data_IF_678764210128
#
_entry.id   IF_678764210128
#
_cell.length_a   1.000
_cell.length_b   1.000
_cell.length_c   1.000
_cell.angle_alpha   90.00
_cell.angle_beta   90.00
_cell.angle_gamma   90.00
#
_symmetry.space_group_name_H-M   'P 1'
#
loop_
_entity.id
_entity.type
_entity.pdbx_description
1 polymer ?
#
# COMPACT_ATOMS: atom_id res chain seq x y z
N UNK A 1 -0.22 8.03 12.14
CA UNK A 1 0.83 8.30 11.41
C UNK A 1 2.01 7.18 11.34
N UNK A 2 1.17 6.03 12.58
CA UNK A 2 2.29 4.56 11.94
C UNK A 2 2.30 3.90 10.53
N UNK A 3 1.40 4.23 9.91
CA UNK A 3 0.52 3.83 8.28
C UNK A 3 1.62 4.63 7.33
N UNK A 4 1.98 5.98 7.72
CA UNK A 4 2.92 7.00 6.90
C UNK A 4 3.72 6.42 6.92
N UNK A 5 4.80 5.65 7.47
CA UNK A 5 5.77 5.31 7.45
C UNK A 5 6.61 4.17 6.36
N UNK A 6 5.11 3.87 5.69
CA UNK A 6 5.61 2.96 4.30
C UNK A 6 6.02 3.88 3.14
N UNK A 7 5.75 5.26 2.89
CA UNK A 7 6.58 6.18 2.47
C UNK A 7 7.72 7.09 3.19
N UNK A 8 8.26 6.40 4.18
CA UNK A 8 9.56 6.87 4.34
C UNK A 8 10.85 5.73 3.72
N UNK A 9 11.79 6.46 3.48
CA UNK A 9 12.85 5.75 2.44
C UNK A 9 13.50 4.57 3.35
N UNK A 10 13.69 3.75 3.23
CA UNK A 10 14.21 2.43 4.15
C UNK A 10 15.39 2.85 4.64
N UNK A 11 16.23 3.26 4.18
CA UNK A 11 17.34 3.42 5.22
C UNK A 11 17.25 4.41 6.00
N UNK A 12 16.33 5.59 5.95
CA UNK A 12 15.50 6.55 7.40
C UNK A 12 14.61 6.24 7.64
N UNK A 13 13.94 4.26 8.05
CA UNK A 13 13.21 4.24 8.17
C UNK A 13 12.97 4.06 9.76
N UNK A 14 14.13 3.58 10.18
CA UNK A 14 14.41 3.31 12.09
C UNK A 14 14.30 4.43 12.64
N UNK A 15 15.86 5.33 12.21
CA UNK A 15 15.69 6.78 12.71
C UNK A 15 14.41 7.48 12.94
N UNK A 16 13.27 7.79 11.60
CA UNK A 16 11.92 8.04 11.80
C UNK A 16 11.32 7.55 12.76
N UNK A 17 11.15 5.91 12.75
CA UNK A 17 10.48 5.50 14.11
C UNK A 17 10.45 5.73 15.11
N UNK A 18 11.94 5.76 15.72
CA UNK A 18 12.06 6.13 16.88
C UNK A 18 11.58 7.75 17.24
N UNK A 19 12.10 8.32 16.61
CA UNK A 19 10.88 9.72 16.54
C UNK A 19 9.89 9.49 16.47
N UNK A 20 8.71 9.19 15.58
CA UNK A 20 7.60 8.51 16.06
C UNK A 20 7.09 8.13 17.36
N UNK A 21 7.84 7.42 17.96
CA UNK A 21 8.15 6.72 19.25
C UNK A 21 8.34 7.75 19.97
N UNK A 22 8.77 8.61 20.03
CA UNK A 22 9.34 10.02 21.07
C UNK A 22 8.08 10.65 21.11
N UNK A 23 7.48 10.93 19.71
CA UNK A 23 6.03 12.06 19.84
C UNK A 23 4.88 11.20 20.61
N UNK A 24 4.56 10.05 20.69
CA UNK A 24 3.60 9.22 21.10
C UNK A 24 3.92 8.64 22.52
N UNK A 25 5.13 9.05 23.18
CA UNK A 25 5.19 8.19 24.33
C UNK A 25 3.94 8.49 25.76
N UNK A 26 3.32 9.35 25.69
CA UNK A 26 2.13 9.73 25.69
C UNK A 26 0.92 8.81 25.98
N UNK A 27 1.32 7.80 25.61
CA UNK A 27 -0.46 7.75 24.60
C UNK A 27 -0.09 5.91 24.63
N UNK A 28 -0.07 5.37 26.35
CA UNK A 28 0.28 3.84 26.78
C UNK A 28 -0.98 3.09 25.93
N UNK A 29 -1.89 3.33 25.08
CA UNK A 29 -2.85 2.62 24.93
C UNK A 29 -2.30 2.21 23.09
N UNK A 30 -1.23 2.73 22.99
CA UNK A 30 -0.31 2.61 21.44
C UNK A 30 0.61 1.75 21.84
N UNK A 31 0.97 1.98 23.15
CA UNK A 31 2.21 1.10 22.74
C UNK A 31 2.08 -0.46 22.82
N UNK A 32 1.13 -1.26 23.35
CA UNK A 32 1.34 -2.48 22.19
C UNK A 32 1.28 -2.58 20.94
N UNK A 33 0.88 -1.64 20.16
CA UNK A 33 0.78 -1.57 18.23
C UNK A 33 2.31 -1.46 18.08
N UNK A 34 3.07 -0.39 19.02
CA UNK A 34 4.47 0.43 19.00
C UNK A 34 5.14 -0.89 18.86
N UNK A 35 5.15 -1.61 20.01
CA UNK A 35 5.86 -2.91 20.54
C UNK A 35 5.99 -3.92 19.03
N UNK A 36 4.66 -4.38 18.43
CA UNK A 36 4.09 -5.35 17.92
C UNK A 36 5.39 -4.53 16.32
N UNK A 37 4.74 -3.86 16.10
CA UNK A 37 5.41 -2.93 14.90
C UNK A 37 6.48 -3.03 15.02
N UNK A 38 7.59 -2.87 15.72
CA UNK A 38 9.02 -2.28 15.83
C UNK A 38 9.87 -4.20 15.60
N UNK A 39 8.43 -5.14 16.62
CA UNK A 39 8.97 -6.45 16.40
C UNK A 39 8.84 -7.42 14.65
N UNK A 40 8.10 -6.73 14.32
CA UNK A 40 7.63 -7.05 13.14
C UNK A 40 8.07 -6.62 11.88
N UNK A 41 8.12 -5.64 11.59
CA UNK A 41 8.34 -4.69 10.55
C UNK A 41 9.77 -3.38 10.28
N UNK A 42 10.06 -3.39 11.86
CA UNK A 42 11.38 -2.70 12.22
C UNK A 42 12.83 -3.66 11.88
N UNK A 43 12.80 -4.59 12.97
CA UNK A 43 13.53 -4.79 13.24
C UNK A 43 13.74 -4.60 14.70
N UNK A 44 14.04 -5.40 16.05
CA UNK A 44 14.60 -5.51 17.53
C UNK A 44 15.71 -5.76 17.68
N UNK A 45 16.38 -4.33 18.29
CA UNK A 45 17.74 -5.00 18.76
C UNK A 45 17.91 -5.67 20.48
N UNK A 46 18.19 -6.56 20.31
CA UNK A 46 18.27 -7.60 21.43
C UNK A 46 19.80 -7.36 22.10
N UNK A 47 19.93 -7.17 23.26
CA UNK A 47 20.81 -7.42 24.23
C UNK A 47 21.12 -8.76 24.84
N UNK A 48 22.34 -8.96 24.19
CA UNK A 48 22.86 -10.35 24.91
C UNK A 48 24.51 -10.03 25.47
N UNK A 49 23.86 -9.89 26.68
CA UNK A 49 25.15 -9.37 27.56
C UNK A 49 25.80 -8.41 26.64
N UNK A 50 27.16 -8.42 26.63
CA UNK A 50 27.72 -7.23 26.15
C UNK A 50 27.54 -6.69 24.76
N UNK A 51 27.35 -7.92 24.06
CA UNK A 51 26.82 -7.83 22.16
C UNK A 51 25.00 -7.27 22.50
N UNK A 52 25.27 -5.60 21.44
CA UNK A 52 23.62 -5.78 20.66
C UNK A 52 23.82 -6.59 19.36
N UNK A 53 22.98 -7.27 19.42
CA UNK A 53 22.19 -8.04 18.26
C UNK A 53 20.93 -7.36 17.33
N UNK A 54 20.94 -6.77 16.13
CA UNK A 54 19.89 -6.71 15.92
C UNK A 54 19.34 -7.71 14.82
N UNK A 55 17.57 -7.58 15.25
CA UNK A 55 16.71 -8.91 14.65
C UNK A 55 16.42 -8.36 13.86
N UNK A 56 16.63 -9.25 12.38
CA UNK A 56 15.84 -8.28 11.29
C UNK A 56 14.45 -8.67 11.00
N UNK A 57 13.42 -8.22 10.62
CA UNK A 57 12.27 -7.56 11.13
C UNK A 57 11.54 -8.88 10.12
N UNK A 58 10.48 -9.60 10.40
CA UNK A 58 9.94 -11.02 9.60
C UNK A 58 9.44 -10.39 8.61
N UNK A 59 9.05 -8.93 8.52
CA UNK A 59 8.63 -8.59 7.31
C UNK A 59 9.11 -7.49 7.18
N UNK A 60 10.66 -7.52 6.04
CA UNK A 60 11.36 -6.73 5.73
C UNK A 60 10.79 -5.02 4.81
N UNK A 61 11.28 -4.24 5.15
CA UNK A 61 10.84 -2.65 4.35
C UNK A 61 10.41 -2.77 2.65
N UNK A 62 11.24 -3.74 2.14
CA UNK A 62 11.54 -4.21 0.78
C UNK A 62 9.46 -5.11 0.12
N UNK A 63 9.24 -5.23 1.20
CA UNK A 63 7.66 -5.89 0.96
C UNK A 63 6.79 -5.13 0.88
N UNK A 64 6.53 -4.31 1.73
CA UNK A 64 5.68 -2.86 1.97
C UNK A 64 5.80 -1.17 2.22
N UNK A 65 7.07 -1.37 1.83
CA UNK A 65 7.68 0.31 1.66
C UNK A 65 7.01 0.48 0.02
N UNK A 66 6.16 1.69 0.11
CA UNK A 66 5.43 2.61 -1.03
C UNK A 66 6.25 3.11 -1.43
N UNK A 67 7.48 3.80 -0.94
CA UNK A 67 8.15 4.88 -1.29
C UNK A 67 8.54 5.20 -2.98
N UNK A 68 9.37 4.09 -3.04
CA UNK A 68 10.27 4.05 -4.60
C UNK A 68 8.78 4.15 -5.70
N UNK A 69 8.12 3.13 -5.26
CA UNK A 69 6.68 3.40 -6.21
C UNK A 69 5.91 4.35 -6.36
N UNK A 70 5.83 5.09 -4.91
CA UNK A 70 5.18 6.50 -5.28
C UNK A 70 5.86 7.36 -6.08
N UNK A 71 7.71 7.76 -6.01
CA UNK A 71 8.32 8.48 -6.83
C UNK A 71 8.17 7.95 -8.18
N UNK A 72 7.84 6.79 -8.12
CA UNK A 72 8.06 6.07 -9.75
C UNK A 72 6.61 6.17 -10.52
N UNK A 73 5.62 6.94 -9.85
CA UNK A 73 4.12 6.70 -10.21
C UNK A 73 3.66 5.81 -10.20
N UNK A 74 4.30 4.60 -9.78
CA UNK A 74 3.40 3.23 -9.68
C UNK A 74 2.43 3.27 -8.52
N UNK A 75 1.36 1.96 -9.11
CA UNK A 75 0.53 1.68 -8.25
C UNK A 75 0.80 1.01 -6.66
N UNK A 76 0.30 1.74 -5.74
CA UNK A 76 1.07 1.39 -4.44
C UNK A 76 0.44 0.00 -4.09
N UNK A 77 -0.97 0.23 -4.47
CA UNK A 77 -2.02 -1.15 -3.80
C UNK A 77 -1.72 -2.28 -5.38
N UNK A 78 -1.95 -3.59 -4.51
CA UNK A 78 -2.22 -4.74 -5.33
C UNK A 78 -3.65 -4.76 -6.26
N UNK A 79 -3.78 -3.40 -6.88
CA UNK A 79 -5.17 -3.48 -7.42
C UNK A 79 -5.60 -4.51 -8.21
N UNK A 80 -4.61 -4.43 -9.43
CA UNK A 80 -4.33 -5.35 -10.52
C UNK A 80 -4.35 -6.88 -10.21
N UNK A 81 -4.10 -7.27 -9.59
CA UNK A 81 -4.49 -8.63 -8.82
C UNK A 81 -5.44 -8.98 -8.30
N UNK A 82 -6.05 -8.04 -7.62
CA UNK A 82 -7.01 -7.82 -6.65
C UNK A 82 -8.24 -8.05 -7.97
N UNK A 83 -8.32 -6.96 -8.76
CA UNK A 83 -9.22 -7.08 -9.87
C UNK A 83 -9.25 -8.00 -10.30
N UNK A 84 -7.60 -8.96 -10.66
CA UNK A 84 -7.43 -9.75 -11.44
C UNK A 84 -8.92 -11.27 -11.11
N UNK A 85 -8.29 -11.37 -9.55
CA UNK A 85 -8.85 -12.22 -8.64
C UNK A 85 -10.47 -12.44 -8.96
N UNK A 86 -11.04 -11.08 -8.46
CA UNK A 86 -11.90 -10.83 -8.47
C UNK A 86 -13.22 -11.20 -10.06
N UNK A 87 -12.33 -11.01 -10.79
CA UNK A 87 -13.25 -11.45 -12.06
C UNK A 87 -12.90 -12.80 -12.52
N UNK A 88 -11.81 -13.85 -12.10
CA UNK A 88 -11.57 -14.68 -12.01
C UNK A 88 -12.83 -15.78 -10.71
N UNK A 89 -12.97 -15.03 -9.62
CA UNK A 89 -13.87 -15.38 -8.86
C UNK A 89 -15.43 -15.23 -9.54
N UNK A 90 -15.64 -14.02 -10.07
CA UNK A 90 -17.04 -13.22 -10.62
C UNK A 90 -16.89 -14.96 -12.39
N UNK A 91 -16.11 -15.06 -12.79
CA UNK A 91 -16.28 -15.80 -13.79
C UNK A 91 -16.05 -17.24 -13.64
N UNK A 92 -16.09 -17.74 -12.40
CA UNK A 92 -15.75 -19.17 -12.09
C UNK A 92 -17.16 -19.74 -11.53
N UNK A 93 -17.75 -18.30 -10.70
CA UNK A 93 -19.24 -18.47 -9.93
C UNK A 93 -19.20 -19.85 -8.77
N UNK A 94 -18.36 -20.10 -8.50
CA UNK A 94 -18.61 -21.53 -7.44
C UNK A 94 -17.02 -21.47 -6.82
N UNK A 95 -17.28 -21.86 -5.22
CA UNK A 95 -16.18 -22.17 -4.53
C UNK A 95 -15.22 -22.99 -4.68
N UNK A 96 -15.97 -24.55 -5.69
CA UNK A 96 -14.91 -25.35 -5.16
C UNK A 96 -14.87 -25.52 -6.85
N UNK A 97 -14.33 -25.35 -8.09
CA UNK A 97 -14.66 -25.67 -9.45
C UNK A 97 -14.15 -27.34 -9.58
N UNK A 98 -14.52 -27.81 -10.28
CA UNK A 98 -13.83 -29.15 -11.21
C UNK A 98 -12.81 -28.18 -12.17
N UNK A 99 -11.55 -29.10 -12.05
CA UNK A 99 -10.05 -28.20 -13.03
C UNK A 99 -10.86 -28.19 -14.61
N UNK A 100 -11.64 -29.03 -14.98
CA UNK A 100 -12.23 -28.37 -16.45
C UNK A 100 -12.99 -27.66 -16.14
N UNK A 101 -13.77 -27.18 -15.16
CA UNK A 101 -14.76 -25.63 -15.23
C UNK A 101 -13.26 -24.72 -14.75
N UNK A 102 -12.80 -24.58 -14.14
CA UNK A 102 -11.41 -23.79 -13.39
C UNK A 102 -10.63 -23.37 -14.95
N UNK A 103 -10.36 -24.60 -15.93
CA UNK A 103 -9.37 -24.43 -17.05
C UNK A 103 -10.48 -23.56 -17.99
N UNK A 104 -11.69 -23.96 -18.02
CA UNK A 104 -12.75 -22.72 -19.07
C UNK A 104 -13.14 -21.24 -18.81
N UNK A 105 -12.95 -21.16 -17.14
CA UNK A 105 -13.09 -19.78 -16.57
C UNK A 105 -12.03 -18.91 -16.95
N UNK A 106 -10.81 -19.70 -16.92
CA UNK A 106 -9.89 -18.80 -17.19
C UNK A 106 -9.70 -18.74 -18.70
N UNK A 107 -10.14 -19.44 -19.64
CA UNK A 107 -10.17 -19.22 -20.89
C UNK A 107 -11.14 -17.84 -21.39
N UNK A 108 -12.33 -17.89 -20.82
CA UNK A 108 -13.17 -17.21 -20.80
C UNK A 108 -12.21 -15.57 -20.63
N UNK A 109 -12.03 -15.69 -19.04
CA UNK A 109 -11.01 -14.61 -18.63
C UNK A 109 -10.55 -13.88 -19.76
N UNK A 110 -9.37 -14.91 -20.11
CA UNK A 110 -8.12 -14.28 -21.02
C UNK A 110 -8.94 -13.58 -22.50
N UNK A 111 -9.94 -14.77 -23.18
CA UNK A 111 -10.52 -14.03 -24.01
C UNK A 111 -11.51 -12.16 -23.76
N UNK A 112 -11.85 -12.07 -22.51
CA UNK A 112 -12.27 -10.55 -22.31
C UNK A 112 -10.86 -9.89 -22.02
N UNK A 113 -10.13 -10.27 -21.58
CA UNK A 113 -8.85 -9.68 -21.98
C UNK A 113 -8.38 -9.49 -23.29
N UNK A 114 -8.15 -10.20 -24.42
CA UNK A 114 -8.14 -10.18 -25.61
C UNK A 114 -8.65 -9.03 -26.01
N UNK A 115 -9.90 -9.00 -25.66
CA UNK A 115 -10.81 -7.99 -26.32
C UNK A 115 -10.29 -6.73 -25.71
N UNK A 116 -10.01 -6.42 -24.58
CA UNK A 116 -9.66 -5.13 -23.67
C UNK A 116 -8.07 -4.58 -25.06
N UNK A 117 -7.27 -5.63 -24.59
CA UNK A 117 -6.07 -5.73 -25.83
C UNK A 117 -6.50 -5.13 -27.14
N UNK A 118 -7.25 -5.83 -27.68
CA UNK A 118 -7.80 -5.38 -29.15
C UNK A 118 -8.38 -3.69 -29.33
N UNK A 119 -9.06 -3.38 -28.27
CA UNK A 119 -9.58 -2.36 -28.42
C UNK A 119 -8.79 -1.11 -28.11
N UNK A 120 -7.43 -1.15 -27.44
CA UNK A 120 -6.41 -0.74 -26.75
C UNK A 120 -5.58 -0.68 -28.24
N UNK A 121 -5.33 -1.43 -29.56
CA UNK A 121 -4.54 -1.96 -30.56
C UNK A 121 -5.70 -0.24 -31.46
N UNK A 122 -7.06 -0.64 -31.68
CA UNK A 122 -7.63 0.38 -32.61
C UNK A 122 -7.71 1.34 -31.53
N UNK A 123 -6.33 1.95 -30.74
CA UNK A 123 -6.18 3.54 -30.67
C UNK A 123 -7.51 3.64 -29.04
N UNK A 124 -8.75 2.63 -28.77
CA UNK A 124 -9.75 3.06 -27.63
C UNK A 124 -8.67 3.02 -26.35
N UNK A 125 -8.87 3.71 -25.81
CA UNK A 125 -8.79 4.22 -23.87
C UNK A 125 -9.04 2.99 -23.04
N UNK A 126 -8.59 2.45 -22.18
CA UNK A 126 -9.25 2.18 -21.15
C UNK A 126 -9.62 3.12 -20.13
N UNK A 127 -10.62 2.12 -19.47
CA UNK A 127 -11.29 3.46 -18.77
C UNK A 127 -10.26 4.11 -17.65
N UNK A 128 -10.15 5.21 -17.17
CA UNK A 128 -9.32 6.15 -16.25
C UNK A 128 -9.61 5.82 -14.81
N UNK A 129 -8.20 5.94 -14.39
CA UNK A 129 -8.39 5.98 -13.08
C UNK A 129 -9.70 7.19 -12.10
N UNK A 130 -10.45 7.08 -11.22
CA UNK A 130 -11.14 8.04 -10.84
C UNK A 130 -10.36 9.03 -10.27
N UNK A 131 -10.88 10.12 -10.46
CA UNK A 131 -10.07 11.59 -10.68
C UNK A 131 -9.22 11.72 -9.06
N UNK A 132 -10.25 11.56 -8.33
CA UNK A 132 -10.04 11.40 -6.35
C UNK A 132 -8.84 11.33 -6.43
N UNK A 133 -8.45 9.08 -6.96
CA UNK A 133 -7.10 8.71 -6.54
C UNK A 133 -5.92 9.52 -7.23
N UNK A 134 -6.36 10.03 -8.54
CA UNK A 134 -5.28 10.52 -9.07
C UNK A 134 -4.98 11.96 -8.78
N UNK A 135 -5.29 12.64 -7.49
CA UNK A 135 -5.22 13.76 -7.02
C UNK A 135 -4.71 13.37 -5.59
N UNK A 136 -4.99 12.15 -5.16
CA UNK A 136 -4.46 12.03 -3.73
C UNK A 136 -2.71 11.44 -4.84
N UNK A 137 -2.74 10.58 -5.10
CA UNK A 137 -1.46 10.38 -6.16
C UNK A 137 -0.31 12.09 -6.28
N UNK A 138 -1.14 12.66 -6.94
CA UNK A 138 -0.47 13.77 -7.03
C UNK A 138 -0.09 14.70 -5.36
N UNK A 139 -0.99 14.68 -4.55
CA UNK A 139 -0.85 15.27 -3.38
C UNK A 139 0.76 14.08 -2.40
N UNK A 140 0.71 13.21 -2.14
CA UNK A 140 1.59 12.32 -2.25
C UNK A 140 2.86 12.56 -2.64
N UNK A 141 2.89 12.53 -3.73
CA UNK A 141 3.99 12.63 -4.81
C UNK A 141 4.51 13.72 -4.07
N UNK A 142 3.78 15.06 -4.58
CA UNK A 142 4.55 16.51 -4.15
C UNK A 142 5.29 16.29 -2.64
N UNK A 143 4.60 15.81 -1.49
CA UNK A 143 4.74 16.02 -0.59
C UNK A 143 6.09 14.85 -0.22
N UNK A 144 6.83 13.75 -1.15
CA UNK A 144 7.58 13.10 -0.89
C UNK A 144 8.71 14.05 -1.44
N UNK A 145 8.37 14.84 -2.53
CA UNK A 145 8.89 15.65 -3.64
C UNK A 145 9.88 16.45 -2.49
N UNK A 146 9.35 17.37 -2.00
CA UNK A 146 9.56 18.28 -1.12
C UNK A 146 10.27 17.93 0.48
N UNK A 147 10.00 16.64 0.95
CA UNK A 147 11.17 16.11 1.57
C UNK A 147 12.36 15.85 1.15
N UNK A 148 12.29 15.17 -0.14
CA UNK A 148 13.51 14.90 -0.64
C UNK A 148 14.33 16.12 -1.04
N UNK A 149 13.84 17.51 -1.20
CA UNK A 149 14.43 18.73 -1.30
C UNK A 149 14.83 19.69 0.16
N UNK A 150 14.44 18.59 0.99
CA UNK A 150 14.43 19.44 2.28
C UNK A 150 14.15 20.09 3.13
N UNK A 151 13.01 20.54 1.69
CA UNK A 151 11.83 21.52 2.31
C UNK A 151 10.51 21.32 3.27
N UNK A 152 11.06 20.15 3.99
CA UNK A 152 9.66 19.24 5.29
C UNK A 152 10.76 18.54 5.90
N UNK A 153 10.17 18.77 7.09
CA UNK A 153 10.58 17.95 8.23
C UNK A 153 9.88 16.51 8.09
N UNK A 154 10.68 15.45 8.76
CA UNK A 154 9.95 14.21 9.22
C UNK A 154 8.69 13.96 9.48
N UNK A 155 8.24 15.20 10.09
CA UNK A 155 7.55 14.87 10.78
C UNK A 155 6.17 15.51 10.30
N UNK A 156 6.49 16.77 9.62
CA UNK A 156 5.59 16.97 8.26
C UNK A 156 5.32 16.01 7.81
N UNK A 157 6.36 15.10 6.62
CA UNK A 157 6.11 14.09 5.67
C UNK A 157 4.83 13.47 6.66
N UNK A 158 5.26 12.65 7.54
CA UNK A 158 4.06 11.92 7.96
C UNK A 158 3.01 12.48 8.50
N UNK A 159 2.79 13.95 8.91
CA UNK A 159 1.39 14.51 8.76
C UNK A 159 1.18 14.06 8.09
N UNK A 160 1.34 15.06 6.54
CA UNK A 160 1.02 14.94 6.13
C UNK A 160 0.17 13.72 4.80
N UNK A 161 1.10 12.45 5.08
CA UNK A 161 1.02 11.73 4.46
C UNK A 161 -0.37 10.99 5.22
N UNK A 162 -0.37 11.29 6.37
CA UNK A 162 -1.55 10.56 7.57
C UNK A 162 -2.65 10.84 6.54
N UNK A 163 -2.74 12.46 6.70
CA UNK A 163 -4.15 13.14 6.42
C UNK A 163 -4.76 12.45 4.66
N UNK A 164 -3.73 12.52 3.78
CA UNK A 164 -3.93 12.16 2.78
C UNK A 164 -4.55 10.52 2.82
N UNK A 165 -4.03 9.69 3.64
CA UNK A 165 -4.52 8.68 3.71
C UNK A 165 -5.99 7.99 4.09
N UNK A 166 -5.99 8.79 5.88
CA UNK A 166 -7.23 9.27 6.39
C UNK A 166 -8.65 9.32 5.85
N UNK A 167 -8.51 10.30 4.65
CA UNK A 167 -9.25 10.96 3.76
C UNK A 167 -9.99 9.99 2.64
N UNK A 168 -8.76 8.85 2.05
CA UNK A 168 -8.84 7.94 1.63
C UNK A 168 -9.89 6.50 1.64
N UNK A 169 -9.30 6.55 3.14
CA UNK A 169 -10.68 5.37 3.33
C UNK A 169 -11.94 5.64 3.87
N UNK A 170 -12.27 7.05 4.48
CA UNK A 170 -13.43 7.43 4.72
C UNK A 170 -14.41 7.22 3.59
N UNK A 171 -13.82 7.72 2.24
CA UNK A 171 -14.55 7.48 1.25
C UNK A 171 -14.45 6.33 0.05
N UNK A 172 -13.43 5.49 0.87
CA UNK A 172 -13.65 4.16 0.31
C UNK A 172 -15.09 2.74 0.46
N UNK A 173 -15.35 3.38 2.20
CA UNK A 173 -16.43 2.26 2.26
C UNK A 173 -17.66 3.29 2.36
N UNK A 174 -17.99 4.13 1.58
CA UNK A 174 -19.37 4.25 0.64
C UNK A 174 -19.90 3.99 -0.85
N UNK A 175 -17.93 3.95 -1.62
CA UNK A 175 -18.08 3.72 -2.52
C UNK A 175 -18.05 2.13 -2.92
N UNK A 176 -17.87 1.29 -2.04
CA UNK A 176 -18.10 -0.49 -2.27
C UNK A 176 -19.29 -1.08 -2.29
N UNK A 177 -20.15 -0.11 -1.05
CA UNK A 177 -21.86 -0.11 -1.23
C UNK A 177 -22.60 -0.11 -2.45
N UNK A 178 -21.99 0.98 -3.11
CA UNK A 178 -22.86 1.70 -4.32
C UNK A 178 -22.89 0.60 -5.59
N UNK A 179 -21.69 -0.08 -5.75
CA UNK A 179 -21.25 -0.42 -6.77
C UNK A 179 -21.57 -2.37 -7.00
N UNK A 180 -22.67 -2.92 -6.07
CA UNK A 180 -22.89 -3.69 -5.61
C UNK A 180 -24.57 -4.08 -5.87
N UNK A 181 -24.69 -3.03 -6.14
CA UNK A 181 -26.54 -3.07 -7.00
C UNK A 181 -26.71 -3.15 -8.43
#
# INVERSE_FOLDING_TARGET
>A
MIIALAFVNPPDLKDTFHLLCELLENEDEINPLIEWFEKYYIGAERRRGNRVVQLDPRFPPEMWSVYQRTLDGASRTNNYAEAANRRIQTELGVCHPTLGNFILSLKKVQHGRDQQYMQWISGRRPKDKRKKYKDTDKRLLKILQEYQRNERTVIELLRGIAHNIVIDDVVGIDDEVENNE
#
